data_IF_126048452444
#
_entry.id   IF_126048452444
#
_cell.length_a   1.000
_cell.length_b   1.000
_cell.length_c   1.000
_cell.angle_alpha   90.00
_cell.angle_beta   90.00
_cell.angle_gamma   90.00
#
_symmetry.space_group_name_H-M   'P 1'
#
loop_
_entity.id
_entity.type
_entity.pdbx_description
1 polymer ?
#
# COMPACT_ATOMS: atom_id res chain seq x y z
N UNK A 1 11.10 -35.63 -74.97
CA UNK A 1 11.31 -36.91 -74.58
C UNK A 1 10.96 -36.91 -73.29
N UNK A 2 9.24 -37.19 -72.73
CA UNK A 2 8.88 -38.86 -72.23
C UNK A 2 9.57 -38.34 -70.61
N UNK A 3 8.12 -38.41 -69.93
CA UNK A 3 7.01 -38.84 -68.82
C UNK A 3 7.65 -39.76 -67.89
N UNK A 4 7.27 -39.45 -66.86
CA UNK A 4 6.76 -40.69 -66.44
C UNK A 4 5.55 -40.11 -64.63
N UNK A 5 4.78 -40.69 -64.52
CA UNK A 5 3.54 -40.44 -63.80
C UNK A 5 3.77 -41.94 -62.86
N UNK A 6 4.00 -41.95 -61.40
CA UNK A 6 3.83 -43.37 -60.62
C UNK A 6 2.79 -42.73 -59.17
N UNK A 7 1.94 -42.79 -59.08
CA UNK A 7 0.58 -42.86 -58.27
C UNK A 7 1.26 -44.11 -57.74
N UNK A 8 1.27 -44.60 -56.23
CA UNK A 8 1.01 -45.66 -55.58
C UNK A 8 0.61 -45.30 -54.23
N UNK A 9 -0.81 -45.54 -54.16
CA UNK A 9 -1.09 -45.52 -52.63
C UNK A 9 -1.21 -47.06 -52.26
N UNK A 10 -0.70 -47.11 -50.93
CA UNK A 10 -0.51 -48.82 -50.20
C UNK A 10 -1.19 -48.03 -49.03
N UNK A 11 -2.06 -49.27 -48.66
CA UNK A 11 -3.02 -49.30 -47.47
C UNK A 11 -2.18 -50.06 -46.54
N UNK A 12 -1.78 -49.46 -45.03
CA UNK A 12 -1.54 -50.23 -44.44
C UNK A 12 -2.26 -50.02 -43.08
N UNK A 13 -3.25 -50.74 -42.49
CA UNK A 13 -3.91 -50.93 -41.30
C UNK A 13 -3.08 -50.68 -40.20
N UNK A 14 -3.12 -50.22 -38.96
CA UNK A 14 -2.39 -50.78 -38.03
C UNK A 14 -3.38 -50.32 -36.65
N UNK A 15 -3.54 -50.61 -35.86
CA UNK A 15 -4.44 -50.35 -34.85
C UNK A 15 -4.00 -49.53 -33.93
N UNK A 16 -4.88 -48.09 -34.15
CA UNK A 16 -5.01 -47.59 -33.11
C UNK A 16 -5.53 -47.89 -31.50
N UNK A 17 -4.56 -48.13 -30.42
CA UNK A 17 -4.49 -48.14 -29.44
C UNK A 17 -5.12 -46.72 -28.71
N UNK A 18 -6.36 -46.19 -28.12
CA UNK A 18 -6.82 -44.98 -27.58
C UNK A 18 -6.47 -45.61 -26.41
N UNK A 19 -5.79 -44.66 -26.17
CA UNK A 19 -5.32 -44.34 -24.21
C UNK A 19 -6.21 -43.01 -24.15
N UNK A 20 -7.07 -43.23 -23.16
CA UNK A 20 -7.61 -41.89 -23.03
C UNK A 20 -7.18 -41.81 -21.89
N UNK A 21 -6.21 -40.01 -22.15
CA UNK A 21 -5.50 -39.58 -21.07
C UNK A 21 -6.90 -38.80 -20.59
N UNK A 22 -6.92 -39.06 -19.16
CA UNK A 22 -7.96 -38.15 -18.69
C UNK A 22 -7.36 -37.11 -18.64
N UNK A 23 -7.37 -35.96 -18.92
CA UNK A 23 -6.92 -34.89 -18.64
C UNK A 23 -7.72 -34.01 -17.54
N UNK A 24 -6.90 -34.25 -16.82
CA UNK A 24 -7.32 -33.32 -15.14
C UNK A 24 -7.17 -32.06 -15.81
N UNK A 25 -8.54 -31.32 -15.75
CA UNK A 25 -8.33 -29.97 -15.71
C UNK A 25 -8.50 -29.25 -14.38
N UNK A 26 -7.44 -29.30 -13.64
CA UNK A 26 -7.37 -28.54 -12.54
C UNK A 26 -8.04 -27.36 -12.93
N UNK A 27 -9.02 -26.74 -12.95
CA UNK A 27 -9.89 -25.62 -13.08
C UNK A 27 -9.13 -25.19 -11.29
N UNK A 28 -8.00 -23.91 -11.71
CA UNK A 28 -7.60 -22.94 -10.39
C UNK A 28 -8.94 -22.04 -10.47
N UNK A 29 -9.92 -22.78 -9.70
CA UNK A 29 -10.77 -21.75 -9.35
C UNK A 29 -9.98 -20.19 -8.64
N UNK A 30 -10.24 -19.30 -9.51
CA UNK A 30 -9.96 -18.11 -9.51
C UNK A 30 -10.69 -17.82 -8.35
N UNK A 31 -10.49 -17.72 -7.16
CA UNK A 31 -11.05 -16.70 -5.93
C UNK A 31 -11.73 -16.08 -5.96
N UNK A 32 -13.23 -16.04 -6.21
CA UNK A 32 -13.51 -14.94 -6.88
C UNK A 32 -13.47 -13.42 -5.64
N UNK A 33 -12.47 -12.75 -6.40
CA UNK A 33 -12.33 -11.31 -5.34
C UNK A 33 -13.26 -10.88 -4.81
N UNK A 34 -13.62 -11.30 -3.87
CA UNK A 34 -14.65 -10.56 -2.70
C UNK A 34 -14.79 -8.95 -2.61
N UNK A 35 -15.59 -8.52 -3.25
CA UNK A 35 -15.71 -6.82 -3.34
C UNK A 35 -14.78 -5.99 -2.16
N UNK A 36 -13.59 -5.67 -2.43
CA UNK A 36 -12.91 -4.84 -1.32
C UNK A 36 -13.72 -4.47 -0.25
N UNK A 37 -13.87 -4.92 0.95
CA UNK A 37 -14.59 -4.23 2.34
C UNK A 37 -13.65 -2.95 2.71
N UNK A 38 -13.96 -2.17 3.20
CA UNK A 38 -13.69 -0.88 4.06
C UNK A 38 -13.70 -1.59 5.51
N UNK A 39 -12.15 -1.04 6.02
CA UNK A 39 -11.83 -2.27 7.34
C UNK A 39 -11.21 -0.46 8.11
N UNK A 40 -11.80 -0.42 9.35
CA UNK A 40 -11.16 0.83 10.21
C UNK A 40 -10.29 0.31 11.42
N UNK A 41 -8.65 0.74 11.84
CA UNK A 41 -8.20 0.82 12.79
C UNK A 41 -8.23 1.37 13.83
N UNK A 42 -8.08 1.17 14.52
CA UNK A 42 -8.18 2.27 16.30
C UNK A 42 -7.20 1.64 16.91
N UNK A 43 -6.91 2.35 17.59
CA UNK A 43 -5.34 2.79 18.63
C UNK A 43 -6.24 2.02 20.36
N UNK A 44 -7.42 2.00 20.30
CA UNK A 44 -8.39 1.47 21.38
C UNK A 44 -9.92 0.98 21.26
N UNK A 45 -11.05 0.88 22.22
CA UNK A 45 -12.26 0.22 21.79
C UNK A 45 -13.03 1.51 20.79
N UNK A 46 -13.88 0.58 20.40
CA UNK A 46 -14.46 1.51 19.39
C UNK A 46 -15.62 2.40 20.60
N UNK A 47 -15.47 3.76 19.78
CA UNK A 47 -16.29 4.82 21.22
C UNK A 47 -17.87 4.54 20.72
N UNK A 48 -18.73 4.70 22.13
CA UNK A 48 -19.70 4.87 21.82
C UNK A 48 -20.69 5.73 21.39
N UNK A 49 -19.96 6.86 20.52
CA UNK A 49 -20.48 7.95 19.75
C UNK A 49 -19.46 7.37 18.54
N UNK A 50 -19.89 7.91 17.72
CA UNK A 50 -19.20 7.98 16.54
C UNK A 50 -18.34 9.13 16.94
N UNK A 51 -16.97 8.64 16.81
CA UNK A 51 -15.90 10.12 16.47
C UNK A 51 -15.81 10.91 14.85
N UNK A 52 -15.37 12.05 15.39
CA UNK A 52 -15.29 12.91 13.75
C UNK A 52 -14.12 12.22 12.92
N UNK A 53 -13.61 11.76 13.35
CA UNK A 53 -12.48 10.93 11.81
C UNK A 53 -12.15 9.66 13.07
N UNK A 54 -11.54 8.44 11.91
CA UNK A 54 -11.05 7.38 12.03
C UNK A 54 -9.33 7.53 11.59
N UNK A 55 -8.43 7.17 13.13
CA UNK A 55 -7.33 6.89 13.02
C UNK A 55 -6.62 6.48 11.73
N UNK A 56 -7.00 5.34 11.00
CA UNK A 56 -6.27 4.70 9.78
C UNK A 56 -7.87 3.90 8.92
N UNK A 57 -7.98 4.50 7.85
CA UNK A 57 -9.15 2.91 7.02
C UNK A 57 -8.10 2.36 6.09
N UNK A 58 -8.35 1.16 5.76
CA UNK A 58 -8.06 0.49 4.82
C UNK A 58 -9.09 -0.04 3.68
N UNK A 59 -9.48 -0.17 2.37
CA UNK A 59 -10.12 -0.71 0.92
C UNK A 59 -9.23 -1.30 0.44
N UNK A 60 -9.38 -2.65 0.05
CA UNK A 60 -8.40 -3.65 -0.76
C UNK A 60 -7.41 -3.33 0.22
N UNK A 61 -6.38 -3.33 -0.26
CA UNK A 61 -4.65 -3.76 0.36
C UNK A 61 -4.04 -1.77 0.39
N UNK A 62 -5.23 -0.93 -0.28
CA UNK A 62 -4.38 0.59 0.22
C UNK A 62 -4.77 0.96 2.18
N UNK A 63 -4.27 1.23 2.96
CA UNK A 63 -4.01 1.52 3.55
C UNK A 63 -4.07 3.65 3.81
N UNK A 64 -5.07 4.30 4.29
CA UNK A 64 -5.03 5.57 4.29
C UNK A 64 -4.82 6.05 6.21
N UNK A 65 -3.80 6.30 6.43
CA UNK A 65 -3.97 6.91 8.23
C UNK A 65 -4.30 8.62 7.97
N UNK A 66 -4.89 9.16 8.89
CA UNK A 66 -5.01 10.79 9.66
C UNK A 66 -4.21 11.55 9.80
N UNK A 67 -3.72 12.58 9.41
CA UNK A 67 -3.03 13.22 10.27
C UNK A 67 -2.36 13.40 11.36
N UNK A 68 -1.03 13.02 11.84
CA UNK A 68 -0.34 12.70 13.21
C UNK A 68 0.35 14.50 13.60
N UNK A 69 -0.40 14.82 14.50
CA UNK A 69 0.42 16.21 15.16
C UNK A 69 1.10 15.63 16.23
N UNK A 70 2.26 16.06 16.73
CA UNK A 70 2.49 16.10 18.02
C UNK A 70 1.97 17.14 19.39
N UNK A 71 1.64 16.85 20.14
CA UNK A 71 1.10 17.34 21.38
C UNK A 71 1.76 18.25 22.61
N UNK A 72 3.24 17.91 22.51
CA UNK A 72 4.34 18.00 23.69
C UNK A 72 4.74 18.85 23.06
N UNK A 73 5.86 20.12 24.28
CA UNK A 73 6.56 21.08 24.26
C UNK A 73 7.82 20.64 23.01
N UNK A 74 7.90 21.28 22.18
CA UNK A 74 9.22 20.81 21.25
C UNK A 74 9.76 21.53 20.08
N UNK A 75 10.73 21.45 19.90
CA UNK A 75 11.64 22.30 18.16
C UNK A 75 10.35 21.31 16.91
N UNK A 76 10.93 21.43 16.09
CA UNK A 76 10.16 21.04 14.76
C UNK A 76 10.79 19.65 14.80
N UNK A 77 12.24 18.85 14.83
CA UNK A 77 12.83 17.94 14.90
C UNK A 77 12.14 16.76 15.86
N UNK A 78 11.80 17.65 17.03
CA UNK A 78 11.15 16.62 18.54
C UNK A 78 9.93 16.32 17.69
N UNK A 79 8.97 17.37 17.16
CA UNK A 79 7.48 17.04 16.18
C UNK A 79 7.89 15.91 15.18
N UNK A 80 8.50 16.38 14.48
CA UNK A 80 9.14 15.20 13.49
C UNK A 80 8.93 14.30 14.02
N UNK A 81 9.38 14.11 14.76
CA UNK A 81 10.09 12.43 15.16
C UNK A 81 9.23 11.82 15.86
N UNK A 82 7.95 12.56 16.51
CA UNK A 82 6.99 12.23 17.43
C UNK A 82 6.12 11.52 16.53
N UNK A 83 5.72 12.68 15.14
CA UNK A 83 5.04 12.12 14.42
C UNK A 83 4.93 10.97 13.28
N UNK A 84 6.24 10.60 12.84
CA UNK A 84 7.15 9.41 12.40
C UNK A 84 7.10 8.64 12.77
N UNK A 85 7.40 8.27 14.31
CA UNK A 85 7.38 7.53 15.31
C UNK A 85 5.92 7.02 15.67
N UNK A 86 4.96 7.66 15.33
CA UNK A 86 3.13 7.40 15.70
C UNK A 86 2.70 7.02 14.10
N UNK A 87 2.78 7.14 13.21
CA UNK A 87 3.26 6.88 11.81
C UNK A 87 3.36 5.60 11.55
N UNK A 88 4.65 4.97 11.85
CA UNK A 88 5.47 3.88 12.18
C UNK A 88 4.34 2.56 12.83
N UNK A 89 3.98 3.17 13.99
CA UNK A 89 3.44 2.29 15.03
C UNK A 89 2.03 2.09 14.57
N UNK A 90 1.35 3.09 13.82
CA UNK A 90 -0.12 2.61 13.48
C UNK A 90 0.24 1.67 12.16
N UNK A 91 1.21 2.08 11.05
CA UNK A 91 1.67 1.03 10.12
C UNK A 91 1.75 -0.31 10.64
N UNK A 92 3.08 -0.38 11.41
CA UNK A 92 2.89 -1.74 11.98
C UNK A 92 1.69 -2.75 12.79
N UNK A 93 0.59 -1.76 12.97
CA UNK A 93 -0.69 -2.48 13.76
C UNK A 93 -1.67 -2.82 12.85
N UNK A 94 -1.20 -2.44 11.56
CA UNK A 94 -2.42 -2.25 10.50
C UNK A 94 -1.69 -3.77 9.37
N UNK A 95 -0.70 -4.15 9.74
CA UNK A 95 -0.10 -5.06 8.96
C UNK A 95 1.38 -4.47 7.80
N UNK A 96 1.08 -3.16 7.96
CA UNK A 96 2.06 -2.71 6.85
C UNK A 96 3.39 -2.56 7.44
N UNK A 97 3.96 -1.38 6.96
CA UNK A 97 5.90 -0.55 7.26
C UNK A 97 5.31 0.74 6.95
N UNK A 98 7.20 1.34 6.93
CA UNK A 98 7.16 2.68 6.92
C UNK A 98 7.89 2.64 5.19
N UNK A 99 8.44 1.48 4.93
CA UNK A 99 8.56 1.16 3.33
C UNK A 99 7.69 0.88 2.21
N UNK A 100 6.38 0.31 3.09
CA UNK A 100 5.16 0.71 2.22
C UNK A 100 4.40 1.70 2.32
N UNK A 101 5.07 2.92 2.74
CA UNK A 101 4.50 4.23 2.17
C UNK A 101 4.28 4.55 0.90
N UNK A 102 3.59 4.82 0.03
CA UNK A 102 3.50 5.53 -1.28
C UNK A 102 3.38 7.28 -1.23
N UNK A 103 2.47 7.31 -0.18
CA UNK A 103 2.81 8.95 -0.09
C UNK A 103 2.40 9.81 1.19
N UNK A 104 3.28 10.68 1.51
CA UNK A 104 3.09 11.36 2.39
C UNK A 104 2.53 13.29 2.19
N UNK A 105 1.64 13.64 3.08
CA UNK A 105 1.85 15.23 2.87
C UNK A 105 2.13 15.32 4.14
N UNK A 106 2.93 16.79 4.09
CA UNK A 106 3.70 17.29 5.36
C UNK A 106 2.84 18.88 5.02
N UNK A 107 1.84 18.98 6.15
CA UNK A 107 1.94 20.56 6.66
C UNK A 107 3.01 21.38 7.79
N UNK A 108 3.32 22.19 7.43
CA UNK A 108 4.03 22.71 8.31
C UNK A 108 3.81 24.17 8.86
N UNK A 109 3.77 24.07 10.08
CA UNK A 109 3.27 25.61 10.94
C UNK A 109 4.05 27.08 9.75
N UNK A 110 5.21 26.65 9.40
CA UNK A 110 6.00 27.71 8.92
C UNK A 110 7.06 26.99 7.74
N UNK A 111 6.97 27.12 6.50
CA UNK A 111 7.89 26.79 6.24
C UNK A 111 9.66 26.71 6.32
N UNK A 112 10.16 27.93 6.93
CA UNK A 112 11.35 27.90 7.67
C UNK A 112 12.08 26.51 8.69
N UNK A 113 11.08 25.96 8.96
CA UNK A 113 11.03 24.71 9.51
C UNK A 113 11.62 23.44 8.31
N UNK A 114 11.49 23.86 7.21
CA UNK A 114 11.23 22.96 6.05
C UNK A 114 12.92 21.91 5.89
N UNK A 115 13.89 22.94 6.28
CA UNK A 115 15.31 22.10 6.44
C UNK A 115 15.32 21.19 7.60
N UNK A 116 15.33 21.71 8.82
CA UNK A 116 15.37 21.20 10.18
C UNK A 116 14.23 19.60 10.01
N UNK A 117 12.89 19.91 9.33
CA UNK A 117 12.01 18.74 9.22
C UNK A 117 12.45 17.56 8.10
N UNK A 118 13.67 18.07 7.48
CA UNK A 118 14.10 16.94 6.45
C UNK A 118 15.10 16.34 7.28
N UNK A 119 15.67 16.64 8.16
CA UNK A 119 16.82 16.41 8.55
C UNK A 119 16.58 15.11 9.63
N UNK A 120 15.21 15.11 10.07
CA UNK A 120 14.63 14.00 10.85
C UNK A 120 13.97 12.87 9.43
N UNK A 121 13.41 13.59 9.09
CA UNK A 121 12.45 12.87 7.81
C UNK A 121 13.35 11.48 6.78
N UNK A 122 14.33 12.42 6.19
CA UNK A 122 15.50 11.37 5.73
C UNK A 122 15.77 10.34 6.79
N UNK A 123 15.70 9.46 5.19
CA UNK A 123 15.71 7.98 5.55
C UNK A 123 14.80 7.00 6.39
N UNK A 124 13.84 7.76 6.84
CA UNK A 124 12.60 7.34 7.78
C UNK A 124 11.98 6.12 6.67
N UNK A 125 11.82 6.12 5.55
CA UNK A 125 10.88 5.35 4.76
C UNK A 125 11.87 4.03 3.86
N UNK A 126 13.40 4.30 3.98
CA UNK A 126 14.22 3.06 3.62
C UNK A 126 15.22 4.08 2.68
N UNK A 127 15.09 3.19 1.20
CA UNK A 127 15.70 3.64 0.08
C UNK A 127 15.20 4.01 -1.20
N UNK A 128 13.75 3.56 -1.08
CA UNK A 128 12.60 4.33 -2.04
C UNK A 128 11.39 4.72 -1.25
N UNK A 129 11.84 6.15 -1.15
CA UNK A 129 10.90 7.37 -0.02
C UNK A 129 9.85 7.15 -0.81
N UNK A 130 8.85 7.63 -0.43
CA UNK A 130 7.01 7.94 -0.92
C UNK A 130 7.18 9.29 -1.71
N UNK A 131 6.61 9.08 -2.59
CA UNK A 131 5.98 10.89 -2.78
C UNK A 131 5.76 11.41 -2.00
N UNK A 132 5.87 12.79 -2.49
CA UNK A 132 5.71 13.92 -0.76
C UNK A 132 4.87 15.05 -1.57
N UNK A 133 4.28 15.87 -0.71
CA UNK A 133 4.08 17.19 -0.90
C UNK A 133 4.63 17.89 0.62
N UNK A 134 4.53 19.51 0.18
CA UNK A 134 5.49 19.87 1.39
C UNK A 134 4.75 21.13 1.51
N UNK A 135 3.34 21.79 2.23
CA UNK A 135 3.04 23.11 2.46
C UNK A 135 3.08 23.63 3.77
N UNK A 136 3.26 25.06 3.75
CA UNK A 136 2.59 25.51 5.24
C UNK A 136 1.00 25.70 5.54
N UNK A 137 0.79 25.98 6.01
CA UNK A 137 -0.48 26.02 6.75
C UNK A 137 -1.09 27.20 7.59
N UNK A 138 -1.78 27.46 7.84
CA UNK A 138 -1.98 29.01 8.29
C UNK A 138 -2.41 28.77 10.05
N UNK A 139 -2.45 27.19 9.92
CA UNK A 139 -2.63 26.80 11.58
C UNK A 139 -2.49 25.10 11.54
N UNK A 140 -2.47 24.11 12.70
CA UNK A 140 -2.24 23.32 12.92
C UNK A 140 -2.71 22.80 13.83
N UNK A 141 -3.58 21.92 14.40
CA UNK A 141 -4.15 21.08 15.54
C UNK A 141 -2.87 21.08 16.70
N UNK A 142 -3.48 21.11 17.61
CA UNK A 142 -2.81 21.48 19.12
C UNK A 142 -1.24 22.35 18.84
N UNK A 143 -1.50 22.92 18.32
CA UNK A 143 -0.12 24.04 17.92
C UNK A 143 1.03 23.64 17.78
N UNK A 144 0.86 22.21 17.20
CA UNK A 144 2.15 21.15 16.65
C UNK A 144 2.48 21.98 15.62
N UNK A 145 4.12 21.74 15.11
CA UNK A 145 4.90 22.84 13.90
C UNK A 145 4.94 21.95 12.89
N UNK A 146 4.32 20.67 13.19
CA UNK A 146 3.85 19.71 12.02
C UNK A 146 2.96 18.51 11.58
N UNK A 147 2.15 18.61 10.80
CA UNK A 147 1.44 17.42 11.13
C UNK A 147 1.95 16.28 9.83
N UNK A 148 1.84 15.23 9.72
CA UNK A 148 1.88 14.64 8.62
C UNK A 148 1.07 13.26 8.46
N UNK A 149 0.06 13.09 7.04
CA UNK A 149 -0.86 12.02 6.86
C UNK A 149 0.01 11.04 5.89
N UNK A 150 -0.37 10.00 5.57
CA UNK A 150 0.46 9.05 4.45
C UNK A 150 -0.67 7.95 4.28
N UNK A 151 -0.57 7.65 3.00
CA UNK A 151 -1.10 6.49 2.32
C UNK A 151 -0.21 5.55 1.98
N UNK A 152 -0.17 3.77 2.47
CA UNK A 152 0.74 2.80 2.43
C UNK A 152 -0.63 1.99 1.47
N UNK A 153 0.22 0.76 1.65
CA UNK A 153 0.17 -0.71 1.16
C UNK A 153 0.12 -1.71 2.51
N UNK A 154 -0.72 -2.65 2.18
CA UNK A 154 -0.54 -3.95 3.70
C UNK A 154 -0.29 -5.30 2.59
#
# INVERSE_FOLDING_TARGET
>A
MTTRKTNRRALLSGAAVAMAGAAVSTSTAKAADAAPLKKVYRTGPKPATPPAYSTGISFGNLLFLSGVVCRTPGDIKVHTEFALGEIKKQLEAAGSSMEKVLRCTVFLADMKDFAAMNEVYTGKFGDDPPTRSTLAASGIPANSLVEIDVIAYI
#
